data_IF_897178977515
#
_entry.id   IF_897178977515
#
_cell.length_a   1.000
_cell.length_b   1.000
_cell.length_c   1.000
_cell.angle_alpha   90.00
_cell.angle_beta   90.00
_cell.angle_gamma   90.00
#
_symmetry.space_group_name_H-M   'P 1'
#
loop_
_entity.id
_entity.type
_entity.pdbx_description
1 polymer ?
#
# COMPACT_ATOMS: atom_id res chain seq x y z
N UNK A 1 -14.66 -19.44 -16.20
CA UNK A 1 -13.59 -20.10 -15.14
C UNK A 1 -13.41 -19.77 -14.16
N UNK A 2 -13.94 -20.99 -13.13
CA UNK A 2 -13.96 -20.75 -11.51
C UNK A 2 -12.77 -20.52 -10.84
N UNK A 3 -11.85 -19.68 -10.47
CA UNK A 3 -10.71 -19.06 -9.75
C UNK A 3 -10.84 -19.29 -8.53
N UNK A 4 -10.47 -20.42 -8.18
CA UNK A 4 -10.14 -21.07 -7.24
C UNK A 4 -8.81 -20.48 -6.14
N UNK A 5 -8.02 -19.97 -6.73
CA UNK A 5 -7.12 -18.92 -6.24
C UNK A 5 -6.90 -17.70 -7.04
N UNK A 6 -7.60 -16.77 -6.52
CA UNK A 6 -7.30 -15.21 -7.01
C UNK A 6 -5.96 -14.39 -6.83
N UNK A 7 -5.16 -14.08 -8.23
CA UNK A 7 -4.28 -13.65 -8.59
C UNK A 7 -4.80 -11.99 -8.83
N UNK A 8 -4.59 -11.21 -8.29
CA UNK A 8 -4.40 -9.76 -9.02
C UNK A 8 -3.57 -8.77 -8.58
N UNK A 9 -3.68 -7.45 -9.83
CA UNK A 9 -2.53 -6.62 -8.91
C UNK A 9 -3.09 -5.35 -8.64
N UNK A 10 -2.21 -5.15 -8.04
CA UNK A 10 -2.72 -3.70 -7.23
C UNK A 10 -1.54 -2.51 -7.02
N UNK A 11 -1.69 -0.71 -6.51
CA UNK A 11 -0.75 -0.43 -6.54
C UNK A 11 -0.82 0.35 -5.26
N UNK A 12 0.29 0.28 -4.41
CA UNK A 12 -0.13 0.74 -3.16
C UNK A 12 1.39 2.15 -3.17
N UNK A 13 0.65 3.30 -2.66
CA UNK A 13 1.50 4.54 -2.85
C UNK A 13 1.71 5.20 -1.61
N UNK A 14 2.55 5.67 -1.15
CA UNK A 14 2.91 6.33 0.36
C UNK A 14 3.35 8.06 0.21
N UNK A 15 2.55 8.64 -0.13
CA UNK A 15 2.82 10.20 -0.35
C UNK A 15 3.73 10.46 1.03
N UNK A 16 4.57 11.34 0.69
CA UNK A 16 5.81 11.85 1.66
C UNK A 16 6.10 13.40 1.78
N UNK A 17 5.62 13.79 2.89
CA UNK A 17 6.00 15.43 3.16
C UNK A 17 6.52 15.95 4.70
N UNK A 18 7.16 16.25 5.47
CA UNK A 18 7.61 16.91 6.25
C UNK A 18 8.00 15.75 7.08
N UNK A 19 8.77 14.70 7.09
CA UNK A 19 8.87 13.44 7.76
C UNK A 19 7.35 12.74 8.07
N UNK A 20 6.75 12.51 6.98
CA UNK A 20 5.36 12.14 7.68
C UNK A 20 4.95 11.37 6.01
N UNK A 21 4.04 10.24 6.36
CA UNK A 21 3.42 9.59 5.66
C UNK A 21 1.99 9.55 5.23
N UNK A 22 1.30 10.04 4.27
CA UNK A 22 -0.15 10.26 3.93
C UNK A 22 -0.52 8.24 4.07
N UNK A 23 -1.70 8.53 5.05
CA UNK A 23 -2.20 7.00 5.40
C UNK A 23 -3.64 7.12 5.32
N UNK A 24 -4.26 6.20 5.20
CA UNK A 24 -5.68 5.34 4.98
C UNK A 24 -5.77 4.81 5.92
N UNK A 25 -6.76 5.07 7.24
CA UNK A 25 -7.24 4.47 8.20
C UNK A 25 -8.85 3.59 7.41
N UNK A 26 -8.72 2.40 7.17
CA UNK A 26 -9.61 1.39 6.90
C UNK A 26 -10.91 1.37 7.68
N UNK A 27 -11.83 2.25 7.96
CA UNK A 27 -12.46 2.20 8.95
C UNK A 27 -14.19 1.92 8.42
N UNK A 28 -14.31 2.11 6.36
CA UNK A 28 -15.53 2.56 6.50
C UNK A 28 -16.18 1.40 5.74
N UNK A 29 -15.65 0.13 5.67
CA UNK A 29 -15.92 -1.38 5.18
C UNK A 29 -15.66 -2.24 5.94
N UNK A 30 -16.91 -2.51 6.66
CA UNK A 30 -16.41 -3.86 7.70
C UNK A 30 -16.46 -5.15 7.53
N UNK A 31 -16.49 -5.72 6.34
CA UNK A 31 -15.77 -6.78 5.58
C UNK A 31 -14.75 -6.69 4.50
N UNK A 32 -14.07 -5.71 4.54
CA UNK A 32 -12.39 -5.47 4.25
C UNK A 32 -11.65 -5.95 5.08
N UNK A 33 -10.94 -6.90 4.52
CA UNK A 33 -9.53 -7.70 5.32
C UNK A 33 -8.34 -6.49 5.58
N UNK A 34 -8.79 -5.30 5.15
CA UNK A 34 -7.97 -4.07 5.76
C UNK A 34 -8.25 -3.71 6.98
N UNK A 35 -9.84 -4.46 7.18
CA UNK A 35 -10.28 -3.22 8.21
C UNK A 35 -9.43 -2.77 9.67
N UNK A 36 -9.76 -1.77 10.20
CA UNK A 36 -9.06 -0.71 10.87
C UNK A 36 -8.04 -1.13 10.98
N UNK A 37 -6.70 -1.37 9.26
CA UNK A 37 -5.75 -1.05 9.48
C UNK A 37 -5.14 -0.07 8.91
N UNK A 38 -4.55 0.77 8.41
CA UNK A 38 -3.50 1.93 8.18
C UNK A 38 -3.15 1.00 6.93
N UNK A 39 -3.14 2.01 6.19
CA UNK A 39 -2.32 1.31 4.64
C UNK A 39 -2.76 2.85 3.95
N UNK A 40 -1.24 2.53 3.02
CA UNK A 40 -1.17 3.73 1.77
C UNK A 40 -2.12 3.63 1.32
N UNK A 41 -2.20 4.72 -0.04
CA UNK A 41 -3.41 4.67 -1.26
C UNK A 41 -3.48 4.00 -2.05
N UNK A 42 -3.82 3.19 -3.45
CA UNK A 42 -4.01 2.93 -3.90
C UNK A 42 -4.80 1.78 -4.25
N UNK A 43 -4.88 0.64 -5.00
CA UNK A 43 -5.82 -0.01 -5.37
C UNK A 43 -6.11 -1.02 -6.93
N UNK A 44 -7.32 -1.49 -6.80
CA UNK A 44 -6.84 -3.12 -8.09
C UNK A 44 -6.67 -1.88 -9.33
N UNK A 45 -5.68 -2.68 -10.20
CA UNK A 45 -5.37 -2.27 -11.74
C UNK A 45 -6.96 -2.02 -12.42
N UNK A 46 -7.18 -1.39 -13.23
CA UNK A 46 -8.57 -1.69 -14.67
C UNK A 46 -8.15 -2.17 -15.91
N UNK A 47 -8.62 -2.41 -16.54
CA UNK A 47 -8.87 -3.29 -17.58
C UNK A 47 -7.74 -2.04 -18.54
N UNK A 48 -6.77 -2.51 -18.99
CA UNK A 48 -5.36 -1.46 -19.85
C UNK A 48 -4.85 -0.55 -19.16
N UNK A 49 -4.47 -0.69 -18.19
CA UNK A 49 -3.41 0.05 -17.21
C UNK A 49 -2.28 -0.86 -16.76
N UNK A 50 -1.29 0.10 -17.21
CA UNK A 50 0.12 0.03 -16.22
C UNK A 50 0.16 0.12 -15.25
N UNK A 51 1.07 -0.35 -14.36
CA UNK A 51 1.44 0.23 -13.07
C UNK A 51 1.28 1.96 -12.42
N UNK A 52 1.81 2.46 -13.81
CA UNK A 52 1.55 4.47 -13.34
C UNK A 52 0.11 4.76 -13.76
N UNK A 53 -0.63 4.40 -14.62
CA UNK A 53 -1.46 4.82 -15.06
C UNK A 53 -2.97 3.88 -13.09
N UNK A 54 -2.70 2.94 -13.19
CA UNK A 54 -3.50 2.64 -11.82
C UNK A 54 -3.21 3.99 -10.75
N UNK A 55 -1.57 3.73 -9.98
CA UNK A 55 -1.29 5.01 -9.69
C UNK A 55 -1.53 5.72 -9.22
N UNK A 56 -1.81 7.00 -10.76
CA UNK A 56 -2.35 8.49 -10.75
C UNK A 56 -3.50 7.99 -10.26
N UNK A 57 -4.43 7.28 -11.16
CA UNK A 57 -5.89 7.25 -11.16
C UNK A 57 -6.62 6.89 -9.50
N UNK A 58 -5.44 6.14 -9.06
CA UNK A 58 -6.57 6.05 -7.42
C UNK A 58 -5.49 6.91 -6.54
N UNK A 59 -4.59 7.73 -6.90
CA UNK A 59 -4.79 8.49 -6.07
C UNK A 59 -5.05 9.25 -6.02
N UNK A 60 -5.84 10.21 -7.23
CA UNK A 60 -6.28 11.01 -7.75
C UNK A 60 -7.98 10.82 -6.59
N UNK A 61 -8.38 9.53 -7.26
CA UNK A 61 -9.75 9.32 -6.56
C UNK A 61 -9.81 9.30 -5.27
N UNK A 62 -8.72 8.80 -4.62
CA UNK A 62 -8.85 8.78 -2.91
C UNK A 62 -8.14 9.93 -2.18
N UNK A 63 -7.61 10.74 -2.89
CA UNK A 63 -6.93 11.96 -2.12
C UNK A 63 -7.28 13.62 -3.11
N UNK A 64 -8.05 13.05 -4.30
CA UNK A 64 -8.20 14.42 -4.46
C UNK A 64 -6.77 14.57 -5.59
N UNK A 65 -5.45 14.25 -5.52
CA UNK A 65 -4.22 15.05 -5.74
C UNK A 65 -3.57 14.45 -7.11
N UNK A 66 -2.69 15.17 -8.37
CA UNK A 66 -2.47 14.83 -8.99
C UNK A 66 -1.05 14.70 -8.71
N UNK A 67 -0.68 13.37 -8.74
CA UNK A 67 0.93 13.56 -8.23
C UNK A 67 1.83 14.06 -9.68
N UNK A 68 2.81 14.33 -9.76
CA UNK A 68 3.95 15.00 -10.16
C UNK A 68 5.27 14.27 -10.04
N UNK A 69 5.84 13.69 -9.25
CA UNK A 69 7.21 12.84 -8.84
C UNK A 69 6.90 12.07 -8.10
N UNK A 70 7.24 10.42 -8.38
CA UNK A 70 7.01 9.19 -8.10
C UNK A 70 8.30 8.54 -8.11
N UNK A 71 8.29 7.49 -6.88
CA UNK A 71 9.55 6.54 -7.32
C UNK A 71 8.55 5.15 -7.12
N UNK A 72 8.88 4.25 -7.87
CA UNK A 72 8.88 2.59 -8.07
C UNK A 72 9.70 2.27 -6.71
N UNK A 73 9.18 1.45 -5.51
CA UNK A 73 10.37 0.67 -4.60
C UNK A 73 10.48 -0.55 -4.84
N UNK A 74 9.41 -0.86 -5.25
CA UNK A 74 8.98 -2.77 -5.01
C UNK A 74 7.80 -2.99 -5.47
N UNK A 75 8.37 -4.49 -5.57
CA UNK A 75 6.98 -5.28 -5.51
C UNK A 75 6.94 -6.28 -4.48
N UNK A 76 5.81 -6.42 -3.86
CA UNK A 76 5.31 -6.92 -2.57
C UNK A 76 4.08 -8.21 -3.73
N UNK A 77 4.89 -9.16 -2.65
CA UNK A 77 3.99 -10.63 -3.35
C UNK A 77 3.02 -10.86 -1.42
N UNK A 78 1.96 -10.52 -1.60
CA UNK A 78 0.78 -10.68 -0.73
C UNK A 78 0.15 -11.65 -0.54
N UNK A 79 0.31 -12.91 0.21
CA UNK A 79 -0.63 -14.11 -0.10
C UNK A 79 -1.59 -14.19 1.60
N UNK A 80 -3.03 -14.12 1.02
CA UNK A 80 -3.68 -14.36 2.11
C UNK A 80 -4.93 -15.10 2.07
N UNK A 81 -5.01 -16.75 2.87
CA UNK A 81 -5.55 -17.48 2.36
C UNK A 81 -5.13 -18.19 1.22
N UNK A 82 -6.01 -17.89 0.13
CA UNK A 82 -5.55 -18.62 -1.19
C UNK A 82 -5.64 -18.03 -2.46
N UNK A 83 -5.54 -16.52 -1.49
CA UNK A 83 -5.26 -15.33 -2.42
C UNK A 83 -3.97 -14.64 -2.68
N UNK A 84 -4.04 -14.06 -3.99
CA UNK A 84 -2.17 -13.57 -4.27
C UNK A 84 -2.54 -12.14 -4.98
N UNK A 85 -2.02 -11.24 -4.25
CA UNK A 85 -2.10 -10.09 -4.73
C UNK A 85 -0.91 -9.46 -4.89
N UNK A 86 -0.35 -8.87 -6.31
CA UNK A 86 1.17 -8.39 -6.74
C UNK A 86 0.73 -6.68 -6.33
N UNK A 87 1.36 -6.03 -5.37
CA UNK A 87 1.42 -4.97 -4.97
C UNK A 87 2.06 -3.75 -5.45
N UNK A 88 2.31 -3.50 -6.45
CA UNK A 88 3.16 -2.58 -7.00
C UNK A 88 3.68 -1.04 -5.88
N UNK A 89 4.89 -1.22 -5.30
CA UNK A 89 4.56 0.31 -4.16
C UNK A 89 5.67 1.32 -4.91
N UNK A 90 4.67 2.51 -4.32
CA UNK A 90 5.59 3.42 -4.63
C UNK A 90 5.87 4.44 -3.27
N UNK A 91 6.47 5.40 -3.68
CA UNK A 91 6.43 6.56 -2.81
C UNK A 91 6.16 7.50 -3.63
N UNK A 92 5.76 8.83 -3.15
CA UNK A 92 5.71 9.98 -3.80
C UNK A 92 5.87 11.50 -3.11
N UNK A 93 6.83 12.41 -3.69
CA UNK A 93 6.96 13.78 -3.17
C UNK A 93 6.10 15.00 -3.69
N UNK A 94 5.68 14.57 -4.87
CA UNK A 94 5.24 15.74 -5.82
C UNK A 94 3.97 15.49 -6.38
N UNK A 95 3.26 16.96 -6.26
CA UNK A 95 1.68 16.56 -6.43
C UNK A 95 1.06 18.16 -6.45
N UNK A 96 0.41 18.28 -7.73
CA UNK A 96 -0.67 18.99 -6.80
C UNK A 96 -2.03 19.06 -6.72
N UNK A 97 -3.10 19.81 -6.31
CA UNK A 97 -4.35 19.69 -6.42
C UNK A 97 -4.70 19.94 -4.83
N UNK A 98 -5.87 19.91 -4.21
CA UNK A 98 -5.68 20.21 -3.01
C UNK A 98 -6.60 18.78 -2.59
N UNK A 99 -5.93 18.40 -1.26
CA UNK A 99 -5.96 16.94 -0.70
C UNK A 99 -7.60 17.00 -0.04
N UNK A 100 -8.80 16.12 -0.37
CA UNK A 100 -10.28 16.06 -0.21
C UNK A 100 -10.25 15.59 1.50
N UNK A 101 -11.34 16.39 1.95
CA UNK A 101 -10.98 16.64 3.10
C UNK A 101 -12.37 15.45 4.22
N UNK A 102 -11.85 14.99 5.74
CA UNK A 102 -12.63 14.51 6.06
C UNK A 102 -13.16 12.97 5.67
N UNK A 103 -14.62 13.44 5.57
CA UNK A 103 -14.92 11.87 5.26
C UNK A 103 -15.22 11.71 3.73
N UNK A 104 -15.05 12.17 2.96
CA UNK A 104 -14.93 12.38 2.07
C UNK A 104 -14.44 11.17 0.65
N UNK A 105 -13.27 10.33 1.70
CA UNK A 105 -13.05 9.74 0.91
C UNK A 105 -13.49 8.52 1.36
N UNK A 106 -13.89 7.84 0.31
CA UNK A 106 -15.18 6.14 0.24
C UNK A 106 -14.24 4.73 1.18
N UNK A 107 -13.14 4.82 0.94
CA UNK A 107 -12.31 3.48 1.72
C UNK A 107 -12.55 3.87 3.37
N UNK A 108 -11.99 5.24 4.28
CA UNK A 108 -11.66 5.32 5.12
C UNK A 108 -10.94 6.85 5.36
N UNK A 109 -10.11 7.26 6.65
CA UNK A 109 -10.17 8.87 6.67
C UNK A 109 -8.55 8.88 6.82
N UNK A 110 -7.98 9.91 5.69
CA UNK A 110 -6.75 10.09 5.12
C UNK A 110 -6.16 10.94 6.29
N UNK A 111 -4.72 10.44 6.54
CA UNK A 111 -4.10 11.04 7.90
C UNK A 111 -2.65 11.19 7.83
N UNK A 112 -1.86 12.20 7.60
CA UNK A 112 -0.46 12.68 7.65
C UNK A 112 0.05 12.20 9.63
N UNK A 113 0.81 11.19 8.80
CA UNK A 113 1.18 9.88 10.37
C UNK A 113 3.04 10.15 10.02
N UNK A 114 3.52 10.87 11.07
CA UNK A 114 5.10 10.99 11.28
C UNK A 114 5.46 9.53 10.84
N UNK A 115 6.70 9.76 10.11
CA UNK A 115 7.36 8.21 10.16
C UNK A 115 7.56 7.49 11.61
N UNK A 116 7.97 8.12 12.21
CA UNK A 116 8.53 7.45 13.37
C UNK A 116 7.24 6.39 13.97
N UNK A 117 6.12 7.22 13.98
CA UNK A 117 5.10 6.61 14.22
C UNK A 117 4.32 5.41 13.76
N UNK A 118 4.37 5.35 12.79
CA UNK A 118 3.63 4.11 11.73
C UNK A 118 3.89 2.99 12.86
N UNK A 119 4.73 2.35 12.84
CA UNK A 119 4.88 1.28 13.42
C UNK A 119 4.10 1.24 14.71
N UNK A 120 3.53 2.08 15.12
CA UNK A 120 2.91 2.16 16.29
C UNK A 120 1.06 1.48 16.17
N UNK A 121 0.90 1.82 14.71
CA UNK A 121 -0.46 2.18 14.66
C UNK A 121 -0.95 0.92 14.11
N UNK A 122 -2.08 -0.08 14.09
CA UNK A 122 -2.80 -1.00 13.29
C UNK A 122 -2.32 -0.97 11.79
N UNK A 123 -0.97 -2.02 11.69
CA UNK A 123 -0.54 -2.02 10.72
C UNK A 123 -0.19 -3.97 10.30
N UNK A 124 0.03 -4.08 9.03
CA UNK A 124 -0.09 -5.73 8.72
C UNK A 124 1.72 -5.46 9.32
N UNK A 125 1.73 -6.77 10.22
CA UNK A 125 3.14 -7.18 10.33
C UNK A 125 4.74 -6.94 9.43
N UNK A 126 3.93 -7.57 8.27
CA UNK A 126 4.99 -7.34 6.91
C UNK A 126 5.13 -6.07 6.32
N UNK A 127 4.52 -4.84 6.66
CA UNK A 127 4.33 -3.71 6.58
C UNK A 127 5.72 -3.37 7.32
N UNK A 128 5.74 -3.74 8.77
CA UNK A 128 7.02 -3.21 8.96
C UNK A 128 8.07 -3.15 8.15
N UNK A 129 8.51 -4.80 7.89
CA UNK A 129 9.67 -4.95 6.79
C UNK A 129 9.94 -4.02 5.92
N UNK A 130 8.93 -3.28 5.14
CA UNK A 130 8.98 -2.47 3.52
C UNK A 130 9.61 -1.07 4.00
N UNK A 131 8.49 -0.68 5.20
CA UNK A 131 8.48 0.66 6.06
C UNK A 131 10.30 0.63 5.90
N UNK A 132 10.72 -0.14 6.99
CA UNK A 132 12.47 -0.01 7.34
C UNK A 132 13.14 -0.19 6.18
N UNK A 133 12.78 -0.68 4.43
CA UNK A 133 13.64 -0.66 3.92
C UNK A 133 13.40 0.51 2.98
N UNK A 134 12.06 1.02 2.87
CA UNK A 134 12.06 3.03 2.43
C UNK A 134 12.48 3.67 2.91
N UNK A 135 12.44 3.65 4.65
CA UNK A 135 13.52 4.69 5.33
C UNK A 135 15.05 4.59 5.19
N UNK A 136 15.80 2.82 4.58
CA UNK A 136 16.96 2.82 4.49
C UNK A 136 17.47 3.39 3.10
N UNK A 137 16.36 3.88 1.78
CA UNK A 137 16.51 3.91 0.84
C UNK A 137 17.18 2.43 0.20
N UNK A 138 16.65 1.69 0.17
CA UNK A 138 16.94 0.05 -0.14
C UNK A 138 16.74 0.10 -1.49
N UNK A 139 17.76 -0.76 -2.41
CA UNK A 139 17.55 -0.12 -4.05
C UNK A 139 16.30 -1.40 -4.05
N UNK A 140 15.30 -1.23 -5.42
CA UNK A 140 14.32 -1.64 -5.31
C UNK A 140 14.67 -3.15 -5.15
N UNK A 141 13.15 -3.56 -4.47
CA UNK A 141 12.92 -4.76 -3.81
C UNK A 141 11.87 -5.72 -4.59
N UNK A 142 11.96 -7.08 -3.94
CA UNK A 142 10.32 -8.12 -4.09
C UNK A 142 10.78 -8.58 -3.38
N UNK A 143 9.39 -8.31 -2.24
CA UNK A 143 9.18 -8.93 -0.87
C UNK A 143 7.61 -9.73 -0.88
N UNK A 144 8.25 -11.05 -0.39
CA UNK A 144 6.63 -11.90 -0.94
C UNK A 144 6.15 -11.86 1.00
N UNK A 145 5.48 -11.89 1.18
CA UNK A 145 4.78 -11.69 2.26
C UNK A 145 3.63 -13.19 2.75
N UNK A 146 3.54 -14.23 3.68
CA UNK A 146 2.71 -14.91 3.05
C UNK A 146 2.01 -15.00 5.19
N UNK A 147 0.76 -15.13 4.87
CA UNK A 147 -0.02 -14.77 6.61
C UNK A 147 -1.09 -15.88 6.16
N UNK A 148 -1.11 -16.17 7.41
CA UNK A 148 -2.47 -16.91 8.35
C UNK A 148 -3.08 -16.48 8.81
N UNK A 149 -4.56 -15.86 8.14
CA UNK A 149 -4.99 -14.89 9.17
C UNK A 149 -4.42 -13.30 9.13
N UNK A 150 -4.08 -13.14 10.17
CA UNK A 150 -3.28 -11.58 10.40
C UNK A 150 -2.07 -11.80 10.76
N UNK A 151 -1.78 -13.27 10.96
CA UNK A 151 -0.42 -13.68 11.28
C UNK A 151 0.75 -13.70 9.91
N UNK A 152 2.06 -13.02 10.39
CA UNK A 152 3.05 -13.40 9.16
C UNK A 152 3.24 -14.73 9.42
N UNK A 153 3.68 -15.15 8.69
CA UNK A 153 4.32 -16.60 8.64
C UNK A 153 5.68 -17.14 8.31
N UNK A 154 5.78 -16.29 6.75
CA UNK A 154 6.99 -16.01 5.98
C UNK A 154 7.07 -14.87 5.22
N UNK A 155 8.26 -13.96 4.93
CA UNK A 155 8.85 -13.08 4.54
C UNK A 155 9.85 -13.47 3.78
N UNK A 156 9.90 -12.88 2.68
CA UNK A 156 11.03 -13.50 1.13
C UNK A 156 11.67 -11.84 0.50
N UNK A 157 12.55 -11.79 0.94
CA UNK A 157 13.02 -10.62 0.21
C UNK A 157 14.23 -10.69 -0.69
N UNK A 158 13.96 -10.75 -1.99
CA UNK A 158 14.81 -10.83 -3.11
C UNK A 158 14.82 -12.13 -3.64
N UNK A 159 14.29 -13.22 -2.75
CA UNK A 159 14.95 -14.45 -2.73
C UNK A 159 15.57 -14.97 -1.97
N UNK A 160 15.25 -13.93 -0.45
CA UNK A 160 16.18 -14.66 1.07
C UNK A 160 15.05 -14.61 1.92
N UNK A 161 14.71 -15.76 2.86
CA UNK A 161 14.04 -15.98 3.63
C UNK A 161 14.22 -15.18 5.25
N UNK A 162 13.55 -14.10 5.09
CA UNK A 162 13.89 -13.21 6.61
C UNK A 162 13.30 -13.41 7.90
N UNK A 163 11.87 -13.93 7.22
CA UNK A 163 10.96 -14.23 8.74
C UNK A 163 10.26 -16.00 8.17
#
# INVERSE_FOLDING_TARGET
>A
MNQEYPIFSTTLCYLERDDAYLMLHRVKKEDDYNHDKWVGVGGKFERFESPEDCLLREVKEETGLTLTHWRSRGLLTFIWGNMTEFIHLYTADGWTGEMIQGDACREGVLEWVPKEKVEQLPIWEGDKIFFKLLNEEHPWFSLKLVYEGDVLRQAVLDGKRVV
#
